data_IF_136017667526
#
_entry.id   IF_136017667526
#
_cell.length_a   1.000
_cell.length_b   1.000
_cell.length_c   1.000
_cell.angle_alpha   90.00
_cell.angle_beta   90.00
_cell.angle_gamma   90.00
#
_symmetry.space_group_name_H-M   'P 1'
#
loop_
_entity.id
_entity.type
_entity.pdbx_description
1 polymer ?
#
# COMPACT_ATOMS: atom_id res chain seq x y z
N UNK A 1 -3.80 -2.71 20.02
CA UNK A 1 -4.31 -1.10 20.92
C UNK A 1 -3.97 0.01 19.95
N UNK A 2 -5.02 0.92 19.57
CA UNK A 2 -4.46 1.93 18.89
C UNK A 2 -4.26 3.27 19.87
N UNK A 3 -3.25 4.01 19.91
CA UNK A 3 -2.85 5.36 20.65
C UNK A 3 -2.66 6.44 19.98
N UNK A 4 -2.71 6.94 20.46
CA UNK A 4 -1.65 8.19 19.97
C UNK A 4 -0.38 8.42 21.03
N UNK A 5 0.44 9.70 20.13
CA UNK A 5 2.02 9.68 20.64
C UNK A 5 1.65 10.55 22.03
N UNK A 6 2.45 10.35 22.89
CA UNK A 6 2.42 11.37 23.91
C UNK A 6 2.14 13.17 23.87
N UNK A 7 3.04 13.60 22.58
CA UNK A 7 3.12 14.88 22.53
C UNK A 7 1.64 14.71 22.08
N UNK A 8 0.39 13.96 21.51
CA UNK A 8 -1.18 14.62 21.28
C UNK A 8 -2.26 14.23 22.58
N UNK A 9 -1.17 13.19 23.22
CA UNK A 9 -2.34 13.76 24.56
C UNK A 9 -2.33 11.50 24.82
N UNK A 10 -1.70 11.10 24.07
CA UNK A 10 -1.61 9.48 24.66
C UNK A 10 -0.44 9.07 25.09
N UNK A 11 -0.26 7.79 25.31
CA UNK A 11 0.69 7.25 25.94
C UNK A 11 1.58 6.23 24.73
N UNK A 12 1.61 6.30 23.58
CA UNK A 12 2.60 5.87 22.56
C UNK A 12 2.25 4.47 22.57
N UNK A 13 0.96 3.75 23.31
CA UNK A 13 0.99 2.13 23.49
C UNK A 13 0.76 1.39 21.97
N UNK A 14 0.87 2.01 21.29
CA UNK A 14 0.81 1.49 19.55
C UNK A 14 0.23 2.45 18.19
N UNK A 15 0.11 1.70 17.17
CA UNK A 15 -0.32 3.43 16.39
C UNK A 15 -1.29 3.26 16.38
N UNK A 16 -1.25 5.28 15.81
CA UNK A 16 -2.57 5.77 15.82
C UNK A 16 -3.65 4.98 14.83
N UNK A 17 -4.22 5.63 14.51
CA UNK A 17 -5.65 5.29 13.85
C UNK A 17 -5.28 5.22 12.51
N UNK A 18 -4.74 6.52 12.46
CA UNK A 18 -4.30 6.98 10.83
C UNK A 18 -3.18 6.02 10.31
N UNK A 19 -2.45 5.62 11.15
CA UNK A 19 -0.87 4.84 10.89
C UNK A 19 -1.90 3.27 10.82
N UNK A 20 -2.83 3.01 11.20
CA UNK A 20 -3.42 1.78 10.55
C UNK A 20 -4.53 1.78 9.23
N UNK A 21 -4.39 2.71 9.12
CA UNK A 21 -5.33 2.85 8.09
C UNK A 21 -4.64 2.75 7.02
N UNK A 22 -3.47 3.56 7.38
CA UNK A 22 -2.04 3.87 6.00
C UNK A 22 -1.54 1.72 5.64
N UNK A 23 -1.48 0.95 6.93
CA UNK A 23 -1.20 -0.07 6.95
C UNK A 23 -1.68 -0.93 6.50
N UNK A 24 -2.97 -0.52 6.35
CA UNK A 24 -4.06 -1.50 5.56
C UNK A 24 -4.58 -1.54 3.96
N UNK A 25 -3.61 0.16 3.59
CA UNK A 25 -3.53 0.04 2.52
C UNK A 25 -2.64 -1.18 1.82
N UNK A 26 -1.41 -1.20 2.31
CA UNK A 26 -0.09 -2.35 2.19
C UNK A 26 -0.25 -3.59 2.01
N UNK A 27 -1.27 -4.06 3.15
CA UNK A 27 -1.45 -5.11 3.19
C UNK A 27 -2.74 -5.67 2.18
N UNK A 28 -3.60 -4.66 1.74
CA UNK A 28 -4.55 -4.95 1.18
C UNK A 28 -3.69 -5.15 -0.73
N UNK A 29 -2.95 -4.31 -0.83
CA UNK A 29 -2.25 -4.19 -2.14
C UNK A 29 -1.29 -5.56 -2.22
N UNK A 30 -0.60 -6.17 -0.86
CA UNK A 30 -0.24 -7.23 -0.86
C UNK A 30 -0.44 -8.47 -1.09
N UNK A 31 -2.04 -8.67 -0.50
CA UNK A 31 -3.18 -10.18 -0.47
C UNK A 31 -3.85 -9.73 -2.16
N UNK A 32 -3.58 -8.61 -2.43
CA UNK A 32 -4.63 -8.57 -3.67
C UNK A 32 -3.70 -8.67 -4.95
N UNK A 33 -2.57 -8.32 -4.70
CA UNK A 33 -1.54 -8.41 -5.71
C UNK A 33 -1.09 -10.35 -6.12
N UNK A 34 -0.96 -10.44 -4.49
CA UNK A 34 -0.85 -12.14 -4.58
C UNK A 34 -2.11 -12.72 -4.95
N UNK A 35 -2.86 -12.52 -4.85
CA UNK A 35 -4.80 -13.29 -5.20
C UNK A 35 -4.21 -13.19 -6.73
N UNK A 36 -4.21 -11.89 -7.55
CA UNK A 36 -4.01 -11.87 -9.17
C UNK A 36 -2.87 -12.39 -9.52
N UNK A 37 -1.92 -12.49 -8.68
CA UNK A 37 -0.70 -12.98 -9.39
C UNK A 37 -0.69 -14.66 -9.54
N UNK A 38 -2.05 -15.00 -8.65
CA UNK A 38 -2.05 -16.70 -8.66
C UNK A 38 -3.09 -17.35 -10.21
N UNK A 39 -4.31 -16.20 -10.63
CA UNK A 39 -4.77 -16.02 -11.19
C UNK A 39 -3.76 -15.94 -12.78
N UNK A 40 -2.85 -15.09 -12.40
CA UNK A 40 -2.55 -15.08 -13.79
C UNK A 40 -0.73 -15.62 -13.74
N UNK A 41 -1.36 -17.08 -12.76
CA UNK A 41 0.18 -17.65 -12.78
C UNK A 41 1.53 -17.21 -12.79
N UNK A 42 1.80 -16.29 -12.03
CA UNK A 42 2.68 -15.80 -12.06
C UNK A 42 3.46 -16.21 -10.48
N UNK A 43 4.71 -16.61 -10.69
CA UNK A 43 5.70 -16.87 -8.82
C UNK A 43 6.53 -15.83 -8.54
N UNK A 44 6.60 -15.90 -7.69
CA UNK A 44 7.60 -14.97 -7.03
C UNK A 44 7.87 -15.88 -5.89
N UNK A 45 9.12 -15.70 -5.16
CA UNK A 45 9.75 -16.34 -4.14
C UNK A 45 9.46 -15.12 -2.72
N UNK A 46 9.67 -13.94 -2.51
CA UNK A 46 9.15 -12.78 -2.06
C UNK A 46 8.60 -11.55 -2.51
N UNK A 47 7.62 -11.14 -1.68
CA UNK A 47 6.66 -9.93 -1.92
C UNK A 47 6.87 -9.14 -0.88
N UNK A 48 7.25 -8.04 -1.00
CA UNK A 48 7.18 -6.91 0.06
C UNK A 48 6.25 -5.79 -0.29
N UNK A 49 5.54 -4.72 0.55
CA UNK A 49 4.66 -3.74 0.33
C UNK A 49 4.91 -2.51 0.97
N UNK A 50 5.92 -1.30 0.92
CA UNK A 50 5.69 -0.36 1.63
C UNK A 50 4.98 0.60 0.85
N UNK A 51 4.11 1.85 2.29
CA UNK A 51 3.56 2.65 1.73
C UNK A 51 4.44 3.89 2.60
N UNK A 52 4.22 4.68 1.69
CA UNK A 52 4.62 6.54 2.43
C UNK A 52 3.80 6.96 2.31
N UNK A 53 3.21 7.59 3.35
CA UNK A 53 2.09 8.27 3.23
C UNK A 53 2.69 9.61 3.51
N UNK A 54 2.26 10.65 3.02
CA UNK A 54 2.19 12.51 3.11
C UNK A 54 1.03 13.09 3.39
N UNK A 55 0.76 14.13 4.29
CA UNK A 55 0.05 14.70 4.56
C UNK A 55 0.69 16.16 4.30
N UNK A 56 -0.09 17.04 2.97
CA UNK A 56 0.37 18.51 3.14
C UNK A 56 0.26 19.24 4.48
N UNK A 57 1.23 20.39 4.08
CA UNK A 57 0.84 21.51 5.26
C UNK A 57 -0.53 21.53 4.93
N UNK A 58 -0.79 22.11 5.93
CA UNK A 58 -2.74 22.79 6.40
C UNK A 58 -3.47 21.76 6.20
N UNK A 59 -3.48 20.64 5.36
CA UNK A 59 -4.54 19.43 5.20
C UNK A 59 -4.74 18.89 6.27
N UNK A 60 -6.09 18.30 6.80
CA UNK A 60 -6.63 17.56 7.65
C UNK A 60 -6.19 16.21 7.76
N UNK A 61 -5.68 15.65 6.78
CA UNK A 61 -5.40 14.05 6.21
C UNK A 61 -4.70 13.87 5.01
N UNK A 62 -4.20 12.67 5.07
CA UNK A 62 -3.39 12.40 3.84
C UNK A 62 -3.85 12.61 2.59
N UNK A 63 -2.77 13.18 2.10
CA UNK A 63 -2.44 13.93 0.65
C UNK A 63 -2.67 13.10 -0.60
N UNK A 64 -1.40 12.54 -0.04
CA UNK A 64 -0.88 11.49 -1.58
C UNK A 64 -0.02 10.35 -0.61
N UNK A 65 0.16 9.46 -1.06
CA UNK A 65 0.44 8.23 -0.76
C UNK A 65 1.76 7.45 -1.89
N UNK A 66 2.41 6.76 -1.49
CA UNK A 66 3.91 6.21 -2.51
C UNK A 66 3.95 4.67 -1.81
N UNK A 67 3.49 3.60 -3.12
CA UNK A 67 3.41 2.63 -3.03
C UNK A 67 4.52 1.85 -3.35
N UNK A 68 5.36 1.17 -2.73
CA UNK A 68 6.92 0.59 -3.33
C UNK A 68 6.55 -0.51 -3.54
N UNK A 69 6.66 -1.80 -4.40
CA UNK A 69 6.32 -3.46 -4.31
C UNK A 69 7.40 -3.92 -4.51
N UNK A 70 7.94 -4.36 -3.94
CA UNK A 70 9.68 -5.53 -4.36
C UNK A 70 9.31 -6.63 -4.05
N UNK A 71 9.39 -7.16 -5.03
CA UNK A 71 9.01 -8.42 -5.82
C UNK A 71 10.73 -9.39 -6.33
N UNK A 72 10.55 -10.66 -5.45
CA UNK A 72 12.03 -11.06 -6.14
C UNK A 72 11.13 -12.37 -7.06
N UNK A 73 11.23 -12.09 -7.91
CA UNK A 73 10.27 -12.84 -9.33
C UNK A 73 11.47 -13.36 -10.29
N UNK A 74 11.48 -14.38 -11.23
CA UNK A 74 11.80 -15.02 -12.64
C UNK A 74 10.99 -14.39 -13.44
N UNK A 75 10.01 -13.76 -13.25
CA UNK A 75 9.06 -13.67 -14.33
C UNK A 75 9.51 -11.77 -15.18
N UNK A 76 8.95 -11.62 -16.27
CA UNK A 76 9.34 -10.74 -16.84
C UNK A 76 8.63 -9.32 -16.37
N UNK A 77 9.25 -8.07 -16.47
CA UNK A 77 8.90 -7.23 -15.60
C UNK A 77 7.58 -6.67 -16.03
N UNK A 78 7.71 -6.93 -17.61
CA UNK A 78 6.14 -6.37 -18.24
C UNK A 78 4.45 -7.48 -17.26
N UNK A 79 4.94 -8.49 -17.15
CA UNK A 79 3.86 -9.06 -16.16
C UNK A 79 3.86 -8.74 -15.51
N UNK A 80 4.54 -8.49 -14.56
CA UNK A 80 4.47 -8.06 -12.97
C UNK A 80 3.87 -6.47 -12.75
N UNK A 81 4.43 -5.90 -13.81
CA UNK A 81 3.23 -4.43 -13.81
C UNK A 81 1.83 -4.57 -14.62
N UNK A 82 1.69 -5.59 -14.84
CA UNK A 82 0.18 -5.76 -15.30
C UNK A 82 -0.70 -6.43 -14.30
N UNK A 83 -0.14 -6.97 -13.88
CA UNK A 83 -0.49 -7.73 -12.70
C UNK A 83 -0.42 -6.51 -11.22
N UNK A 84 0.11 -5.79 -11.36
CA UNK A 84 -0.15 -4.63 -10.25
C UNK A 84 -1.06 -3.56 -10.90
N UNK A 85 -1.05 -3.49 -12.32
CA UNK A 85 -2.53 -2.55 -12.54
C UNK A 85 -3.15 -3.13 -12.48
N UNK A 86 -3.52 -4.17 -12.48
CA UNK A 86 -5.22 -5.09 -11.86
C UNK A 86 -5.47 -5.07 -10.88
N UNK A 87 -4.32 -5.37 -9.59
CA UNK A 87 -4.33 -4.88 -8.65
C UNK A 87 -5.27 -3.69 -8.05
N UNK A 88 -4.27 -2.84 -8.82
CA UNK A 88 -4.37 -1.42 -8.14
C UNK A 88 -6.58 -0.93 -8.61
N UNK A 89 -6.75 -1.68 -9.26
CA UNK A 89 -8.43 -1.69 -10.30
C UNK A 89 -9.03 -2.57 -9.25
N UNK A 90 -8.43 -3.46 -8.44
CA UNK A 90 -9.14 -4.48 -7.77
C UNK A 90 -9.01 -4.45 -6.12
N UNK A 91 -8.32 -3.12 -5.75
CA UNK A 91 -7.73 -3.47 -4.09
C UNK A 91 -8.87 -2.44 -3.65
N UNK A 92 -9.73 -3.01 -3.08
CA UNK A 92 -10.85 -2.19 -2.32
C UNK A 92 -10.48 -0.51 -1.24
N UNK A 93 -9.60 -1.22 -0.59
CA UNK A 93 -8.57 -0.15 0.19
C UNK A 93 -8.07 1.10 -0.64
N UNK A 94 -7.72 0.53 -1.50
CA UNK A 94 -7.13 1.78 -2.79
C UNK A 94 -8.10 2.49 -3.75
N UNK A 95 -9.10 1.76 -4.20
CA UNK A 95 -9.95 2.47 -4.47
C UNK A 95 -10.84 3.05 -3.64
N UNK A 96 -10.72 3.10 -2.28
CA UNK A 96 -11.18 3.70 -1.29
C UNK A 96 -10.24 5.31 -1.04
N UNK A 97 -8.71 4.97 -1.12
CA UNK A 97 -8.44 6.35 -1.30
C UNK A 97 -8.67 7.15 -2.47
N UNK A 98 -8.31 6.76 -3.43
CA UNK A 98 -8.77 7.11 -4.74
C UNK A 98 -10.10 7.98 -4.88
N UNK A 99 -10.78 7.48 -4.33
CA UNK A 99 -12.24 8.00 -4.10
C UNK A 99 -11.79 9.46 -2.96
N UNK A 100 -11.62 8.71 -1.99
CA UNK A 100 -10.99 9.89 -1.46
C UNK A 100 -10.49 10.96 -1.80
N UNK A 101 -10.53 11.15 -2.86
CA UNK A 101 -8.73 12.35 -3.52
C UNK A 101 -7.62 12.12 -3.24
N UNK A 102 -7.06 11.32 -2.78
CA UNK A 102 -5.52 10.99 -2.29
C UNK A 102 -4.97 10.60 -3.41
N UNK A 103 -3.42 10.84 -4.18
CA UNK A 103 -2.86 10.68 -4.76
C UNK A 103 -1.93 9.94 -4.81
N UNK A 104 -2.31 8.86 -5.45
CA UNK A 104 -1.49 7.25 -5.36
C UNK A 104 -0.37 7.66 -6.22
N UNK A 105 1.28 7.31 -6.09
CA UNK A 105 2.31 6.68 -7.20
C UNK A 105 3.00 5.76 -6.89
N UNK A 106 3.26 4.88 -7.49
CA UNK A 106 3.81 3.63 -7.29
C UNK A 106 5.51 3.39 -7.64
N UNK A 107 5.78 2.46 -7.20
CA UNK A 107 7.07 1.75 -8.28
C UNK A 107 7.17 0.42 -8.04
N UNK A 108 7.73 -0.15 -8.80
CA UNK A 108 8.23 -1.82 -8.56
C UNK A 108 9.39 -1.88 -8.26
N UNK A 109 9.87 -2.66 -7.40
CA UNK A 109 11.71 -3.14 -7.39
C UNK A 109 11.79 -4.32 -7.12
N UNK A 110 12.12 -4.91 -8.36
CA UNK A 110 12.95 -6.05 -8.56
C UNK A 110 14.15 -6.25 -7.41
N UNK A 111 13.77 -8.10 -6.95
CA UNK A 111 15.31 -7.93 -5.58
C UNK A 111 15.82 -8.83 -6.24
#
# INVERSE_FOLDING_TARGET
VVDLPEAKGGSNNGPTALELCVMSLSGCVGTIFAMVAQKMRIQFEKLDVEVNANQADGAPTITDVHIVLKIQSKEEIIKIEKCYETTEKTCPVGVLYTQAGVHITHEIIEM
#
